data_IF_669059422077
#
_entry.id   IF_669059422077
#
_cell.length_a   1.000
_cell.length_b   1.000
_cell.length_c   1.000
_cell.angle_alpha   90.00
_cell.angle_beta   90.00
_cell.angle_gamma   90.00
#
_symmetry.space_group_name_H-M   'P 1'
#
loop_
_entity.id
_entity.type
_entity.pdbx_description
1 polymer ?
#
# COMPACT_ATOMS: atom_id res chain seq x y z
N UNK A 1 -52.05 7.61 -30.14
CA UNK A 1 -51.59 8.26 -28.46
C UNK A 1 -51.47 6.75 -27.77
N UNK A 2 -51.95 6.01 -27.79
CA UNK A 2 -51.58 4.76 -26.92
C UNK A 2 -50.29 4.12 -26.69
N UNK A 3 -49.65 4.31 -28.09
CA UNK A 3 -47.99 3.41 -28.17
C UNK A 3 -47.03 4.71 -27.93
N UNK A 4 -47.37 5.89 -28.49
CA UNK A 4 -46.56 6.88 -27.34
C UNK A 4 -46.18 6.33 -26.08
N UNK A 5 -47.26 6.41 -25.21
CA UNK A 5 -47.19 6.12 -23.67
C UNK A 5 -46.45 4.78 -23.71
N UNK A 6 -46.72 3.68 -23.85
CA UNK A 6 -45.83 2.40 -24.18
C UNK A 6 -44.57 2.50 -24.09
N UNK A 7 -43.77 3.47 -25.01
CA UNK A 7 -42.33 3.89 -25.69
C UNK A 7 -42.11 4.54 -24.63
N UNK A 8 -42.50 5.69 -24.17
CA UNK A 8 -41.88 6.41 -23.23
C UNK A 8 -41.87 5.92 -21.61
N UNK A 9 -42.73 5.21 -21.40
CA UNK A 9 -42.73 4.12 -19.90
C UNK A 9 -41.32 3.27 -19.77
N UNK A 10 -40.97 2.38 -21.49
CA UNK A 10 -40.01 1.44 -21.38
C UNK A 10 -38.71 2.06 -21.55
N UNK A 11 -38.93 3.50 -21.92
CA UNK A 11 -37.57 4.22 -22.20
C UNK A 11 -37.20 4.84 -20.71
N UNK A 12 -38.19 5.01 -20.21
CA UNK A 12 -38.33 5.51 -18.53
C UNK A 12 -37.24 4.81 -17.39
N UNK A 13 -38.17 3.28 -17.84
CA UNK A 13 -37.45 2.27 -16.98
C UNK A 13 -36.08 2.17 -17.37
N UNK A 14 -35.39 1.25 -18.47
CA UNK A 14 -34.61 1.54 -18.70
C UNK A 14 -33.20 2.68 -18.50
N UNK A 15 -33.77 3.78 -18.69
CA UNK A 15 -32.91 4.55 -17.81
C UNK A 15 -32.44 4.58 -16.12
N UNK A 16 -33.72 4.64 -15.64
CA UNK A 16 -33.60 3.85 -14.12
C UNK A 16 -32.93 2.78 -13.83
N UNK A 17 -32.65 1.84 -14.99
CA UNK A 17 -31.76 0.45 -14.51
C UNK A 17 -30.34 0.65 -14.90
N UNK A 18 -29.61 2.16 -15.45
CA UNK A 18 -28.71 1.94 -15.73
C UNK A 18 -27.63 2.19 -13.86
N UNK A 19 -27.55 0.72 -13.28
CA UNK A 19 -26.57 0.57 -12.36
C UNK A 19 -25.43 1.03 -12.60
N UNK A 20 -24.71 1.85 -11.54
CA UNK A 20 -23.14 2.50 -11.71
C UNK A 20 -22.44 1.67 -11.19
N UNK A 21 -22.05 0.80 -12.25
CA UNK A 21 -20.76 0.03 -12.20
C UNK A 21 -19.52 0.39 -11.09
N UNK A 22 -19.71 0.48 -9.72
CA UNK A 22 -18.17 0.21 -9.05
C UNK A 22 -17.34 -0.49 -9.23
N UNK A 23 -16.68 -0.04 -10.47
CA UNK A 23 -15.76 -1.40 -10.64
C UNK A 23 -14.50 -1.09 -9.44
N UNK A 24 -14.45 -0.12 -9.21
CA UNK A 24 -13.23 0.47 -8.42
C UNK A 24 -14.04 2.10 -7.60
N UNK A 25 -14.42 1.42 -6.71
CA UNK A 25 -14.63 2.10 -5.53
C UNK A 25 -13.34 3.10 -5.25
N UNK A 26 -13.65 4.18 -4.93
CA UNK A 26 -12.38 5.26 -4.59
C UNK A 26 -12.30 5.20 -3.09
N UNK A 27 -11.50 4.42 -2.75
CA UNK A 27 -11.23 4.20 -1.12
C UNK A 27 -10.94 5.49 -0.48
N UNK A 28 -11.99 5.86 0.56
CA UNK A 28 -11.48 6.91 1.75
C UNK A 28 -9.76 6.64 2.47
N UNK A 29 -8.94 8.25 1.82
CA UNK A 29 -8.01 8.33 1.95
C UNK A 29 -7.56 8.12 3.62
N UNK A 30 -8.88 8.59 4.54
CA UNK A 30 -8.33 8.53 5.90
C UNK A 30 -8.64 6.78 6.23
N UNK A 31 -8.60 5.95 5.33
CA UNK A 31 -9.01 4.68 5.99
C UNK A 31 -7.32 4.29 6.94
N UNK A 32 -7.52 4.37 8.18
CA UNK A 32 -6.56 3.92 9.07
C UNK A 32 -5.68 2.99 8.26
N UNK A 33 -4.59 2.55 9.01
CA UNK A 33 -3.84 1.49 8.32
C UNK A 33 -3.90 0.73 9.22
N UNK A 34 -4.35 -0.68 8.82
CA UNK A 34 -5.02 -1.57 9.89
C UNK A 34 -3.95 -2.03 11.05
N UNK A 35 -4.18 -1.94 11.64
CA UNK A 35 -2.77 -1.90 12.94
C UNK A 35 -2.50 -3.84 12.67
N UNK A 36 -3.59 -4.80 12.61
CA UNK A 36 -3.17 -6.29 12.84
C UNK A 36 -2.40 -6.42 11.53
N UNK A 37 -1.46 -5.45 10.98
CA UNK A 37 -0.39 -5.95 9.57
C UNK A 37 0.91 -4.68 10.09
N UNK A 38 1.91 -5.42 10.62
CA UNK A 38 3.15 -4.50 10.76
C UNK A 38 4.19 -4.67 9.30
N UNK A 39 4.54 -3.59 9.32
CA UNK A 39 5.71 -3.80 7.93
C UNK A 39 6.78 -4.65 8.67
N UNK A 40 7.45 -5.77 8.11
CA UNK A 40 8.23 -5.87 8.24
C UNK A 40 9.38 -5.16 7.75
N UNK A 41 10.67 -5.02 8.74
CA UNK A 41 11.53 -4.39 8.24
C UNK A 41 11.70 -2.89 8.35
N UNK A 42 9.88 -2.65 8.87
CA UNK A 42 9.32 -0.93 7.88
C UNK A 42 9.56 -0.95 6.90
N UNK A 43 9.04 -2.12 5.98
CA UNK A 43 8.75 -1.80 4.78
C UNK A 43 10.36 -2.31 3.98
N UNK A 44 11.11 -2.69 4.18
CA UNK A 44 12.62 -2.81 3.33
C UNK A 44 12.67 -4.61 3.21
N UNK A 45 12.08 -5.23 4.13
CA UNK A 45 11.97 -6.55 3.65
C UNK A 45 12.81 -7.30 4.28
N UNK A 46 13.50 -8.54 4.40
CA UNK A 46 14.02 -9.50 5.55
C UNK A 46 15.67 -9.06 4.93
N UNK A 47 16.11 -8.54 6.28
CA UNK A 47 17.80 -8.59 6.22
C UNK A 47 18.04 -6.98 5.97
N UNK A 48 17.18 -6.14 5.86
CA UNK A 48 17.38 -4.78 5.85
C UNK A 48 16.44 -3.74 6.54
N UNK A 49 16.46 -3.13 7.17
CA UNK A 49 15.83 -1.54 7.94
C UNK A 49 15.88 -0.15 7.36
N UNK A 50 14.28 0.14 8.03
CA UNK A 50 14.40 1.53 7.39
C UNK A 50 15.27 2.31 8.31
N UNK A 51 15.89 3.34 7.47
CA UNK A 51 16.63 4.10 8.29
C UNK A 51 16.43 5.50 8.55
N UNK A 52 17.26 6.65 9.50
CA UNK A 52 16.21 7.87 9.51
C UNK A 52 15.72 8.72 8.60
N UNK A 53 16.68 8.76 7.36
CA UNK A 53 16.01 9.36 6.46
C UNK A 53 15.07 8.54 5.22
N UNK A 54 14.23 7.24 5.60
CA UNK A 54 13.20 7.25 5.03
C UNK A 54 14.13 5.28 3.93
N UNK A 55 14.98 5.44 3.78
CA UNK A 55 16.10 4.68 2.84
C UNK A 55 16.20 3.34 3.62
N UNK A 56 16.57 2.07 2.86
CA UNK A 56 16.35 0.81 2.96
C UNK A 56 18.32 0.57 3.24
N UNK A 57 18.79 0.05 4.53
CA UNK A 57 20.04 -0.62 4.99
C UNK A 57 19.98 -1.76 5.71
N UNK A 58 21.22 -2.24 5.12
CA UNK A 58 21.45 -3.66 5.83
C UNK A 58 21.40 -3.95 7.53
N UNK A 59 20.23 -5.13 7.94
CA UNK A 59 20.13 -5.37 9.01
C UNK A 59 21.72 -4.93 10.16
N UNK A 60 22.85 -6.37 9.21
CA UNK A 60 24.09 -6.21 9.22
C UNK A 60 24.99 -5.48 8.61
N UNK A 61 25.59 -4.48 9.11
CA UNK A 61 26.42 -3.75 7.79
C UNK A 61 28.32 -4.34 8.04
N UNK A 62 28.22 -5.79 8.97
CA UNK A 62 29.34 -6.34 9.27
C UNK A 62 29.13 -8.02 9.72
N UNK A 63 30.14 -8.51 8.90
CA UNK A 63 30.21 -10.12 9.57
C UNK A 63 29.77 -10.50 10.83
N UNK A 64 29.87 -11.48 11.64
CA UNK A 64 29.80 -12.17 12.78
C UNK A 64 31.24 -11.71 13.39
N UNK A 65 31.28 -11.65 14.60
CA UNK A 65 32.56 -11.20 14.89
C UNK A 65 33.51 -9.88 14.70
N UNK A 66 32.57 -9.04 13.99
CA UNK A 66 32.83 -7.66 13.98
C UNK A 66 32.08 -6.57 14.33
N UNK A 67 32.44 -5.37 14.82
CA UNK A 67 31.68 -3.97 14.84
C UNK A 67 31.74 -3.30 13.87
N UNK A 68 30.51 -2.31 13.73
CA UNK A 68 30.36 -0.86 13.01
C UNK A 68 31.40 -0.16 13.07
N UNK A 69 32.28 0.60 12.78
CA UNK A 69 32.93 1.95 13.05
C UNK A 69 32.11 2.93 12.93
N UNK A 70 32.74 3.91 13.50
CA UNK A 70 32.28 5.19 12.91
C UNK A 70 31.76 5.70 11.67
N UNK A 71 30.62 5.88 11.62
CA UNK A 71 29.76 6.13 10.50
C UNK A 71 28.69 4.77 9.80
N UNK A 72 29.70 4.15 10.06
CA UNK A 72 28.70 2.38 9.71
C UNK A 72 29.64 1.94 8.38
N UNK A 73 31.02 2.75 7.84
CA UNK A 73 31.28 2.70 6.74
C UNK A 73 32.34 1.38 6.78
N UNK A 74 32.97 1.53 7.92
CA UNK A 74 33.53 0.15 7.99
C UNK A 74 33.66 -0.77 9.07
N UNK A 75 33.97 -2.11 8.93
CA UNK A 75 33.22 -3.05 10.03
C UNK A 75 35.18 -3.12 10.80
N UNK A 76 35.43 -3.18 12.13
CA UNK A 76 36.54 -3.46 12.93
C UNK A 76 36.07 -4.46 13.89
N UNK A 77 37.34 -5.96 13.68
CA UNK A 77 37.58 -7.12 14.50
C UNK A 77 37.04 -6.98 16.27
N UNK A 78 35.99 -7.28 16.42
CA UNK A 78 36.36 -7.87 17.86
C UNK A 78 37.09 -8.63 18.45
N UNK A 79 38.08 -8.05 18.36
CA UNK A 79 39.50 -8.72 19.63
C UNK A 79 39.35 -8.20 20.81
#
# INVERSE_FOLDING_TARGET
MKLLAVVAFAAGLSLAAISTSQAMPLAPLDQAVSADTIRVAGGCGPGWHRGPYGGCRPMYNCPPGWHSGPFGRHCFRNW
#
